data_IF_435612333778
#
_entry.id   IF_435612333778
#
_cell.length_a   1.000
_cell.length_b   1.000
_cell.length_c   1.000
_cell.angle_alpha   90.00
_cell.angle_beta   90.00
_cell.angle_gamma   90.00
#
_symmetry.space_group_name_H-M   'P 1'
#
loop_
_entity.id
_entity.type
_entity.pdbx_description
1 polymer ?
#
# COMPACT_ATOMS: atom_id res chain seq x y z
N UNK A 1 0.65 5.08 40.50
CA UNK A 1 -0.44 5.90 39.65
C UNK A 1 0.25 6.32 38.50
N UNK A 2 1.57 7.37 38.44
CA UNK A 2 1.95 7.89 37.10
C UNK A 2 2.63 6.66 36.47
N UNK A 3 2.92 5.60 36.62
CA UNK A 3 3.52 4.78 36.28
C UNK A 3 2.44 4.34 34.74
N UNK A 4 1.07 4.33 35.64
CA UNK A 4 0.40 3.73 34.30
C UNK A 4 -0.11 4.57 33.36
N UNK A 5 0.11 5.71 33.00
CA UNK A 5 -0.16 6.22 32.05
C UNK A 5 1.25 6.06 30.79
N UNK A 6 2.57 6.06 31.51
CA UNK A 6 3.69 5.24 30.71
C UNK A 6 3.21 4.36 30.08
N UNK A 7 2.50 2.92 30.82
CA UNK A 7 2.02 1.97 29.94
C UNK A 7 1.18 1.98 28.99
N UNK A 8 0.22 2.93 28.92
CA UNK A 8 -0.85 2.71 27.77
C UNK A 8 -0.32 3.59 27.02
N UNK A 9 1.05 4.54 27.00
CA UNK A 9 1.57 5.12 25.72
C UNK A 9 2.30 3.97 25.05
N UNK A 10 3.00 3.19 25.72
CA UNK A 10 3.74 2.01 24.78
C UNK A 10 2.37 1.04 24.46
N UNK A 11 1.63 0.80 25.03
CA UNK A 11 0.55 -0.19 24.36
C UNK A 11 0.14 0.22 22.70
N UNK A 12 -0.01 1.60 22.81
CA UNK A 12 -0.23 2.60 21.33
C UNK A 12 0.74 2.22 20.53
N UNK A 13 1.83 2.51 20.82
CA UNK A 13 3.05 2.37 20.55
C UNK A 13 3.16 0.92 18.83
N UNK A 14 2.49 0.21 19.80
CA UNK A 14 2.69 -1.16 19.52
C UNK A 14 1.68 -1.36 17.86
N UNK A 15 0.54 -0.45 17.88
CA UNK A 15 -0.18 -0.90 16.87
C UNK A 15 -0.12 -0.12 15.54
N UNK A 16 1.29 0.74 15.52
CA UNK A 16 1.09 1.22 14.33
C UNK A 16 2.21 0.46 13.49
N UNK A 17 1.26 0.36 12.03
CA UNK A 17 1.63 -0.15 10.86
C UNK A 17 2.75 0.34 10.23
N UNK A 18 3.66 0.06 9.95
CA UNK A 18 4.54 0.68 8.66
C UNK A 18 3.61 0.63 7.24
N UNK A 19 3.90 1.70 6.78
CA UNK A 19 3.34 2.21 5.14
C UNK A 19 3.98 1.08 4.08
N UNK A 20 3.39 0.85 3.11
CA UNK A 20 4.03 0.02 2.13
C UNK A 20 3.94 1.00 0.99
N UNK A 21 5.57 0.81 0.75
CA UNK A 21 6.66 1.60 -0.17
C UNK A 21 6.32 1.20 -1.32
N UNK A 22 6.31 1.56 -2.16
CA UNK A 22 6.19 1.43 -4.06
C UNK A 22 7.67 0.92 -4.28
N UNK A 23 7.62 -0.41 -5.00
CA UNK A 23 8.71 -1.28 -5.55
C UNK A 23 8.73 -1.18 -7.55
N UNK A 24 9.67 -1.36 -8.06
CA UNK A 24 9.45 -1.48 -9.30
C UNK A 24 8.26 -2.60 -9.75
N UNK A 25 7.99 -1.59 -10.49
CA UNK A 25 6.64 -2.77 -11.33
C UNK A 25 5.40 -1.87 -10.90
N UNK A 26 5.48 -0.98 -9.61
CA UNK A 26 4.66 -0.15 -8.85
C UNK A 26 4.16 0.88 -9.61
N UNK A 27 2.73 0.99 -9.53
CA UNK A 27 1.70 2.60 -10.30
C UNK A 27 2.82 3.49 -9.60
N UNK A 28 3.13 4.04 -8.56
CA UNK A 28 3.81 4.71 -8.04
C UNK A 28 5.35 5.00 -7.71
N UNK A 29 6.10 3.76 -8.39
CA UNK A 29 6.88 3.82 -8.72
C UNK A 29 7.29 5.26 -9.15
N UNK A 30 8.67 5.69 -8.23
CA UNK A 30 9.00 6.99 -9.24
C UNK A 30 7.68 8.55 -8.67
N UNK A 31 7.23 8.36 -8.71
CA UNK A 31 5.93 9.32 -8.67
C UNK A 31 4.58 8.97 -8.85
N UNK A 32 3.75 9.77 -8.62
CA UNK A 32 2.68 9.56 -9.12
C UNK A 32 2.08 9.46 -10.57
N UNK A 33 1.33 8.83 -11.33
CA UNK A 33 0.89 9.54 -12.36
C UNK A 33 1.03 10.35 -12.89
N UNK A 34 0.95 10.71 -14.23
CA UNK A 34 1.05 12.16 -14.94
C UNK A 34 -0.33 12.38 -15.38
N UNK A 35 -1.09 11.31 -15.87
CA UNK A 35 -2.64 11.70 -16.01
C UNK A 35 -3.51 10.85 -14.69
N UNK A 36 -4.08 11.76 -14.13
CA UNK A 36 -5.33 11.70 -12.94
C UNK A 36 -6.06 10.64 -13.12
N UNK A 37 -6.84 10.00 -12.35
CA UNK A 37 -7.91 9.00 -12.88
C UNK A 37 -9.33 10.23 -11.81
N UNK A 38 -9.73 10.43 -13.22
CA UNK A 38 -11.01 11.19 -12.89
C UNK A 38 -12.40 10.09 -12.83
N UNK A 39 -12.18 9.08 -13.27
CA UNK A 39 -13.79 8.30 -13.96
C UNK A 39 -13.82 7.76 -12.46
N UNK A 40 -12.95 7.51 -11.60
CA UNK A 40 -13.49 6.46 -10.14
C UNK A 40 -13.80 7.66 -9.40
N UNK A 41 -14.59 7.99 -8.01
CA UNK A 41 -14.49 8.67 -7.52
C UNK A 41 -13.57 8.16 -6.14
N UNK A 42 -13.65 9.45 -5.65
CA UNK A 42 -12.28 9.48 -4.42
C UNK A 42 -12.73 8.67 -3.41
N UNK A 43 -11.91 8.27 -2.67
CA UNK A 43 -12.23 7.03 -1.63
C UNK A 43 -12.15 5.73 -2.34
N UNK A 44 -12.14 5.14 -3.68
CA UNK A 44 -12.41 4.13 -4.56
C UNK A 44 -11.12 3.59 -4.55
N UNK A 45 -10.89 2.21 -4.61
CA UNK A 45 -9.50 1.58 -4.81
C UNK A 45 -9.30 1.16 -6.21
N UNK A 46 -8.26 0.61 -6.54
CA UNK A 46 -7.70 -0.44 -7.61
C UNK A 46 -6.83 -0.97 -7.61
N UNK A 47 -7.21 -2.26 -8.32
CA UNK A 47 -5.63 -3.50 -7.82
C UNK A 47 -4.87 -3.21 -9.35
N UNK A 48 -3.63 -3.58 -9.06
CA UNK A 48 -2.38 -3.65 -9.80
C UNK A 48 -1.73 -4.59 -9.35
N UNK A 49 -1.58 -5.69 -10.55
CA UNK A 49 -0.69 -6.65 -10.75
C UNK A 49 0.40 -6.68 -11.41
N UNK A 50 1.52 -7.22 -10.78
CA UNK A 50 2.94 -7.35 -11.63
C UNK A 50 3.50 -8.16 -11.11
N UNK A 51 4.54 -8.61 -12.22
CA UNK A 51 5.47 -9.72 -11.80
C UNK A 51 7.02 -8.97 -11.27
N UNK A 52 7.16 -9.41 -10.20
CA UNK A 52 8.63 -9.23 -9.72
C UNK A 52 9.79 -9.19 -10.08
N UNK A 53 11.32 -9.05 -10.06
CA UNK A 53 12.06 -9.27 -10.38
C UNK A 53 12.77 -10.60 -10.15
N UNK A 54 12.21 -11.47 -9.48
CA UNK A 54 12.41 -12.92 -8.64
C UNK A 54 11.30 -13.83 -9.48
N UNK A 55 10.38 -12.97 -10.10
CA UNK A 55 9.08 -14.04 -10.79
C UNK A 55 8.23 -14.27 -9.63
N UNK A 56 8.22 -13.69 -8.84
CA UNK A 56 6.50 -13.61 -8.28
C UNK A 56 5.56 -12.39 -8.39
N UNK A 57 4.46 -12.98 -8.30
CA UNK A 57 3.33 -12.14 -8.74
C UNK A 57 3.38 -10.91 -7.53
N UNK A 58 3.44 -9.89 -7.51
CA UNK A 58 2.84 -9.20 -6.71
C UNK A 58 1.22 -8.22 -6.90
N UNK A 59 0.24 -8.21 -5.88
CA UNK A 59 -0.83 -7.61 -6.26
C UNK A 59 -1.09 -6.69 -5.25
N UNK A 60 -0.65 -5.42 -5.53
CA UNK A 60 -1.14 -4.10 -4.76
C UNK A 60 -2.70 -3.66 -5.33
N UNK A 61 -2.94 -2.40 -3.71
CA UNK A 61 -4.16 -2.09 -3.97
C UNK A 61 -4.04 -0.91 -3.74
N UNK A 62 -4.13 0.44 -4.33
CA UNK A 62 -4.28 1.52 -4.32
C UNK A 62 -5.90 2.08 -4.37
N UNK A 63 -5.41 3.08 -3.38
CA UNK A 63 -6.90 4.22 -2.87
C UNK A 63 -6.79 5.83 -3.35
N UNK A 64 -8.19 6.04 -3.98
CA UNK A 64 -7.83 7.38 -4.90
C UNK A 64 -8.21 8.24 -3.61
N UNK A 65 -7.20 8.92 -3.44
CA UNK A 65 -7.48 10.07 -2.57
C UNK A 65 -7.98 11.94 -3.00
N UNK A 66 -8.61 12.49 -2.05
CA UNK A 66 -8.90 13.76 -2.17
C UNK A 66 -8.26 14.58 -3.78
N UNK A 67 -6.93 14.43 -3.92
CA UNK A 67 -6.21 15.24 -4.53
C UNK A 67 -6.29 14.50 -6.01
N UNK A 68 -6.72 13.07 -6.02
CA UNK A 68 -7.04 11.96 -7.38
C UNK A 68 -5.18 11.69 -7.22
N UNK A 69 -4.70 11.93 -6.34
CA UNK A 69 -3.56 11.10 -6.29
C UNK A 69 -3.68 9.52 -6.16
N UNK A 70 -2.48 8.41 -6.20
CA UNK A 70 -2.80 7.36 -5.73
C UNK A 70 -2.09 6.96 -4.42
N UNK A 71 -2.54 6.14 -3.25
CA UNK A 71 -1.90 5.96 -2.54
C UNK A 71 -1.72 4.08 -2.12
N UNK A 72 -1.21 3.83 -1.81
CA UNK A 72 -0.80 2.70 -2.02
C UNK A 72 -0.46 1.87 -0.88
N UNK A 73 -1.68 0.86 -0.55
CA UNK A 73 -2.49 0.59 0.93
C UNK A 73 -2.20 -1.19 1.12
N UNK A 74 -1.57 -1.72 0.36
CA UNK A 74 -1.45 -2.99 0.64
C UNK A 74 -0.45 -3.89 -0.67
N UNK A 75 0.07 -4.14 0.06
CA UNK A 75 0.48 -5.60 -1.92
C UNK A 75 0.68 -7.08 -0.94
N UNK A 76 -0.04 -7.67 -1.73
CA UNK A 76 0.36 -9.53 -0.92
C UNK A 76 1.13 -10.33 -2.49
N UNK A 77 2.13 -10.72 -2.14
CA UNK A 77 3.03 -11.68 -2.67
C UNK A 77 2.73 -12.97 -2.84
N UNK A 78 2.42 -13.70 -4.34
CA UNK A 78 1.96 -14.97 -4.40
C UNK A 78 2.99 -15.45 -5.28
N UNK A 79 4.06 -16.57 -4.14
CA UNK A 79 5.19 -17.15 -3.90
C UNK A 79 5.15 -17.82 -4.89
N UNK A 80 4.23 -18.90 -4.97
CA UNK A 80 4.24 -19.77 -5.96
C UNK A 80 3.51 -19.31 -7.59
N UNK A 81 3.87 -18.61 -8.03
CA UNK A 81 3.32 -18.04 -9.56
C UNK A 81 4.25 -18.39 -10.18
N UNK A 82 4.27 -18.78 -11.70
CA UNK A 82 2.65 -19.59 -11.75
C UNK A 82 2.64 -20.30 -11.14
N UNK A 83 1.29 -20.69 -10.51
CA UNK A 83 0.81 -22.19 -9.90
C UNK A 83 1.14 -23.35 -10.81
N UNK A 84 1.80 -24.30 -9.80
CA UNK A 84 1.87 -25.26 -10.68
C UNK A 84 0.92 -26.51 -10.54
#
# INVERSE_FOLDING_TARGET
MRRTALMMMLALAGCTTAPVEPIPGSITYGGQPRTKLTKSPIGSTLSHEFIMGDGRLAIETYRIQPDRSLSLENRVIVGDWPPQ
#
